data_IF_502676519241
#
_entry.id   IF_502676519241
#
_cell.length_a   1.000
_cell.length_b   1.000
_cell.length_c   1.000
_cell.angle_alpha   90.00
_cell.angle_beta   90.00
_cell.angle_gamma   90.00
#
_symmetry.space_group_name_H-M   'P 1'
#
loop_
_entity.id
_entity.type
_entity.pdbx_description
1 polymer ?
#
# COMPACT_ATOMS: atom_id res chain seq x y z
N UNK A 1 -2.44 60.27 -80.47
CA UNK A 1 -1.32 59.86 -79.59
C UNK A 1 -2.46 59.67 -78.56
N UNK A 2 -2.37 58.33 -77.82
CA UNK A 2 -3.47 58.05 -76.57
C UNK A 2 -2.73 56.91 -75.49
N UNK A 3 -2.31 57.42 -74.35
CA UNK A 3 -1.50 56.71 -73.94
C UNK A 3 -2.52 56.08 -72.83
N UNK A 4 -2.67 54.69 -72.70
CA UNK A 4 -3.55 53.84 -72.04
C UNK A 4 -2.48 53.71 -71.03
N UNK A 5 -2.88 54.24 -69.17
CA UNK A 5 -2.66 53.81 -68.33
C UNK A 5 -3.32 52.47 -67.60
N UNK A 6 -2.25 51.32 -67.39
CA UNK A 6 -2.98 50.33 -66.38
C UNK A 6 -2.48 50.48 -65.84
N UNK A 7 -4.17 50.01 -64.75
CA UNK A 7 -4.17 50.04 -63.27
C UNK A 7 -3.45 48.30 -62.54
N UNK A 8 -3.00 48.20 -62.24
CA UNK A 8 -2.05 47.25 -61.10
C UNK A 8 -3.27 47.26 -60.01
N UNK A 9 -3.95 46.63 -59.99
CA UNK A 9 -4.99 45.46 -58.78
C UNK A 9 -3.50 45.07 -57.85
N UNK A 10 -3.43 45.58 -56.49
CA UNK A 10 -2.77 44.96 -55.50
C UNK A 10 -3.71 43.82 -54.80
N UNK A 11 -3.73 42.69 -54.81
CA UNK A 11 -4.48 41.29 -54.18
C UNK A 11 -3.77 41.56 -52.91
N UNK A 12 -4.98 41.61 -51.88
CA UNK A 12 -3.96 41.31 -50.34
C UNK A 12 -4.12 40.28 -49.98
N UNK A 13 -3.23 39.72 -49.63
CA UNK A 13 -3.25 38.26 -49.45
C UNK A 13 -3.71 38.49 -47.78
N UNK A 14 -4.57 37.92 -47.24
CA UNK A 14 -4.37 37.73 -46.18
C UNK A 14 -3.86 36.08 -45.45
N UNK A 15 -2.63 37.18 -44.61
CA UNK A 15 -2.55 35.34 -44.32
C UNK A 15 -3.08 35.25 -42.71
N UNK A 16 -3.62 34.27 -42.70
CA UNK A 16 -4.53 33.95 -41.53
C UNK A 16 -3.20 33.26 -40.93
N UNK A 17 -2.87 33.94 -39.57
CA UNK A 17 -2.16 33.70 -38.61
C UNK A 17 -2.86 32.94 -37.97
N UNK A 18 -2.79 31.10 -37.71
CA UNK A 18 -3.03 30.09 -37.30
C UNK A 18 -2.47 30.06 -35.69
N UNK A 19 -3.32 30.75 -34.59
CA UNK A 19 -3.35 30.75 -33.59
C UNK A 19 -2.46 28.83 -33.25
N UNK A 20 -1.65 29.07 -32.89
CA UNK A 20 -1.06 27.52 -32.61
C UNK A 20 -1.03 27.35 -30.88
N UNK A 21 -2.07 27.55 -30.66
CA UNK A 21 -2.86 26.67 -29.37
C UNK A 21 -1.84 25.70 -29.00
N UNK A 22 -1.00 25.87 -28.02
CA UNK A 22 -0.24 24.72 -27.55
C UNK A 22 -0.60 23.57 -27.09
N UNK A 23 -0.47 22.16 -28.34
CA UNK A 23 -1.52 21.08 -27.97
C UNK A 23 -0.33 20.51 -26.54
N UNK A 24 -0.93 21.16 -25.64
CA UNK A 24 -1.27 20.55 -24.12
C UNK A 24 -1.26 18.64 -24.11
N UNK A 25 -0.20 18.26 -24.02
CA UNK A 25 -0.32 16.27 -24.20
C UNK A 25 -0.97 16.28 -22.91
N UNK A 26 -1.81 15.28 -23.05
CA UNK A 26 -3.32 15.02 -22.27
C UNK A 26 -1.96 14.38 -21.20
N UNK A 27 -1.10 15.32 -20.31
CA UNK A 27 -0.39 13.97 -19.46
C UNK A 27 -1.18 14.28 -18.18
N UNK A 28 -1.18 13.01 -17.46
CA UNK A 28 -2.08 13.00 -16.05
C UNK A 28 -1.99 14.24 -15.15
N UNK A 29 -2.94 15.43 -14.87
CA UNK A 29 -1.91 16.18 -13.87
C UNK A 29 -1.79 15.28 -12.88
N UNK A 30 -0.81 15.58 -11.96
CA UNK A 30 -0.70 15.01 -10.64
C UNK A 30 -1.45 16.44 -9.80
N UNK A 31 -2.63 16.33 -9.12
CA UNK A 31 -3.08 17.15 -8.18
C UNK A 31 -2.08 17.55 -6.96
N UNK A 32 -1.57 18.85 -7.20
CA UNK A 32 -0.76 18.99 -6.45
C UNK A 32 -1.55 20.17 -5.19
N UNK A 33 -2.77 20.04 -5.26
CA UNK A 33 -3.51 21.02 -4.53
C UNK A 33 -3.32 20.15 -3.36
N UNK A 34 -3.25 19.03 -2.51
CA UNK A 34 -3.57 18.43 -1.70
C UNK A 34 -2.40 17.91 -1.11
N UNK A 35 -1.75 19.00 0.05
CA UNK A 35 -0.83 18.30 0.98
C UNK A 35 -1.37 17.47 2.24
N UNK A 36 -0.27 17.33 2.90
CA UNK A 36 -0.26 16.79 4.29
C UNK A 36 0.19 17.52 5.50
N UNK A 37 -0.17 17.24 6.31
CA UNK A 37 0.11 17.83 7.61
C UNK A 37 0.64 16.76 8.99
N UNK A 38 1.66 16.77 9.27
CA UNK A 38 1.73 15.70 10.03
C UNK A 38 1.39 16.12 11.29
N UNK A 39 0.44 14.93 11.89
CA UNK A 39 -0.36 15.08 13.42
C UNK A 39 0.70 15.01 14.46
N UNK A 40 1.30 15.94 14.84
CA UNK A 40 2.10 15.40 15.80
C UNK A 40 1.77 15.07 17.41
N UNK A 41 0.59 15.40 17.40
CA UNK A 41 0.02 14.87 18.83
C UNK A 41 -0.46 13.59 19.25
N UNK A 42 -0.53 12.68 17.88
CA UNK A 42 -0.77 11.21 17.52
C UNK A 42 -0.10 10.46 17.47
N UNK A 43 0.02 9.34 17.94
CA UNK A 43 -1.36 9.05 18.86
C UNK A 43 -1.06 9.58 20.21
N UNK A 44 -1.95 10.03 21.74
CA UNK A 44 -1.94 10.72 22.73
C UNK A 44 -1.30 10.05 23.72
N UNK A 45 -0.40 9.04 23.09
CA UNK A 45 -0.27 7.92 24.42
C UNK A 45 0.31 6.83 24.07
N UNK A 46 0.39 5.33 25.08
CA UNK A 46 0.68 4.13 24.45
C UNK A 46 -0.52 3.16 25.70
N UNK A 47 -0.50 2.06 25.20
CA UNK A 47 -1.07 1.01 26.70
C UNK A 47 0.00 0.74 27.87
N UNK A 48 -0.98 1.23 28.93
CA UNK A 48 0.20 1.00 30.25
C UNK A 48 1.05 0.44 30.08
N UNK A 49 2.89 0.17 30.39
CA UNK A 49 3.59 -0.51 30.28
C UNK A 49 3.83 -1.08 29.06
N UNK A 50 3.38 -0.78 27.92
CA UNK A 50 3.81 -0.74 26.45
C UNK A 50 5.24 0.35 25.95
N UNK A 51 5.88 -0.51 25.32
CA UNK A 51 7.05 0.22 24.70
C UNK A 51 6.96 -0.35 23.05
N UNK A 52 6.92 0.57 22.24
CA UNK A 52 6.70 0.39 21.10
C UNK A 52 7.84 -0.42 20.67
N UNK A 53 7.45 -0.99 20.01
CA UNK A 53 8.75 -2.26 18.77
C UNK A 53 8.34 -1.62 17.71
N UNK A 54 9.08 -2.05 16.60
CA UNK A 54 9.05 -1.78 15.40
C UNK A 54 7.57 -2.04 14.77
N UNK A 55 7.15 -1.17 14.50
CA UNK A 55 5.60 -0.56 14.07
C UNK A 55 4.95 -1.01 12.87
N UNK A 56 4.62 -2.53 12.45
CA UNK A 56 4.85 -3.23 11.00
C UNK A 56 3.72 -2.91 10.73
N UNK A 57 2.44 -2.62 11.10
CA UNK A 57 1.30 -2.68 10.40
C UNK A 57 0.34 -1.27 11.01
N UNK A 58 -0.64 -0.68 10.56
CA UNK A 58 -1.93 0.00 10.81
C UNK A 58 -3.03 -0.32 9.80
N UNK A 59 -4.51 -0.03 10.51
CA UNK A 59 -5.23 -0.18 10.12
C UNK A 59 -6.54 0.53 10.39
N UNK A 60 -7.32 0.97 9.48
CA UNK A 60 -8.71 1.72 9.80
C UNK A 60 -9.85 0.69 10.16
N UNK A 61 -10.34 0.53 11.39
CA UNK A 61 -11.33 -0.70 11.72
C UNK A 61 -12.40 -0.31 11.04
N UNK A 62 -13.70 -0.68 10.97
CA UNK A 62 -14.93 -0.59 10.33
C UNK A 62 -15.66 0.53 11.57
N UNK A 63 -15.38 0.66 12.55
CA UNK A 63 -15.52 1.78 13.66
C UNK A 63 -15.19 2.84 13.95
N UNK A 64 -13.63 3.08 12.73
CA UNK A 64 -12.73 3.96 12.73
C UNK A 64 -12.01 4.32 13.30
N UNK A 65 -11.63 3.42 14.41
CA UNK A 65 -10.50 3.78 15.15
C UNK A 65 -9.28 2.97 14.69
N UNK A 66 -8.29 3.15 15.01
CA UNK A 66 -7.24 2.78 14.25
C UNK A 66 -6.22 1.69 15.13
N UNK A 67 -6.30 0.62 14.35
CA UNK A 67 -5.45 -0.14 14.86
C UNK A 67 -4.60 -0.57 14.35
N UNK A 68 -2.98 -0.37 15.67
CA UNK A 68 -1.84 -0.29 15.34
C UNK A 68 -1.04 -2.22 15.57
N UNK A 69 0.20 -2.63 14.82
CA UNK A 69 0.77 -3.95 15.43
C UNK A 69 2.14 -3.44 15.82
N UNK A 70 2.40 -3.75 16.17
CA UNK A 70 3.87 -3.34 16.53
C UNK A 70 4.65 -4.83 17.11
N UNK A 71 6.33 -5.04 17.41
CA UNK A 71 6.80 -5.90 17.64
C UNK A 71 7.48 -5.95 19.16
N UNK A 72 6.59 -5.10 19.92
CA UNK A 72 6.78 -4.64 21.46
C UNK A 72 5.69 -5.55 22.36
N UNK A 73 5.93 -5.35 23.39
CA UNK A 73 5.31 -6.80 24.27
C UNK A 73 3.97 -6.19 24.43
N UNK A 74 3.32 -5.32 23.77
CA UNK A 74 1.67 -5.35 23.52
C UNK A 74 1.53 -4.74 21.99
N UNK A 75 1.68 -5.95 21.32
CA UNK A 75 1.49 -5.52 20.17
C UNK A 75 0.44 -5.12 19.40
N UNK A 76 -0.96 -5.24 19.79
CA UNK A 76 -2.23 -4.64 19.32
C UNK A 76 -2.36 -3.12 20.14
N UNK A 77 -2.35 -2.29 19.62
CA UNK A 77 -3.18 -1.53 20.18
C UNK A 77 -3.96 -0.34 19.59
N UNK A 78 -5.08 -0.26 20.09
CA UNK A 78 -6.39 0.72 19.14
C UNK A 78 -6.33 2.23 19.78
N UNK A 79 -6.53 2.96 18.73
CA UNK A 79 -6.68 4.91 18.82
C UNK A 79 -7.99 5.26 18.58
N UNK A 80 -8.29 6.16 19.22
CA UNK A 80 -9.34 6.71 18.03
C UNK A 80 -9.05 7.51 17.20
N UNK A 81 -9.66 8.46 15.98
CA UNK A 81 -9.14 8.87 15.34
C UNK A 81 -8.56 10.33 15.99
N UNK A 82 -9.20 10.81 16.83
CA UNK A 82 -7.93 12.05 17.64
C UNK A 82 -6.91 11.39 18.71
N UNK A 83 -6.71 10.54 18.53
CA UNK A 83 -5.47 9.60 19.45
C UNK A 83 -5.56 9.23 20.68
N UNK A 84 -6.98 8.99 21.27
CA UNK A 84 -6.85 8.70 22.55
C UNK A 84 -6.69 6.95 22.45
N UNK A 85 -6.14 6.56 23.30
CA UNK A 85 -6.14 4.85 24.13
C UNK A 85 -7.53 4.23 23.85
N UNK A 86 -8.08 3.65 22.70
CA UNK A 86 -9.55 2.65 23.02
C UNK A 86 -9.19 1.42 24.17
N UNK A 87 -8.22 0.66 23.77
CA UNK A 87 -8.08 -1.01 23.97
C UNK A 87 -6.76 -0.88 23.65
N UNK A 88 -6.50 -2.31 23.94
CA UNK A 88 -5.05 -2.80 23.71
C UNK A 88 -5.26 -4.55 24.50
N UNK A 89 -4.45 -5.27 23.70
CA UNK A 89 -4.37 -6.86 24.08
C UNK A 89 -3.20 -7.00 24.50
N UNK A 90 -2.97 -8.02 25.30
CA UNK A 90 -2.09 -8.27 26.07
C UNK A 90 -2.05 -10.17 25.82
N UNK A 91 -1.48 -10.65 24.65
CA UNK A 91 -1.81 -11.90 24.17
C UNK A 91 -0.95 -13.02 24.56
N UNK A 92 -1.39 -14.01 25.01
CA UNK A 92 -0.46 -15.00 25.57
C UNK A 92 0.54 -15.32 24.64
N UNK A 93 1.86 -16.02 25.48
CA UNK A 93 2.87 -15.88 25.02
C UNK A 93 3.26 -16.69 23.68
N UNK A 94 3.74 -16.36 22.50
CA UNK A 94 3.81 -17.11 21.29
C UNK A 94 2.93 -17.21 20.15
N UNK A 95 1.99 -16.58 20.99
CA UNK A 95 0.70 -15.90 19.89
C UNK A 95 1.06 -15.37 18.76
N UNK A 96 2.16 -14.61 18.93
CA UNK A 96 2.46 -13.56 17.56
C UNK A 96 4.33 -13.68 18.11
N UNK A 97 5.18 -13.94 17.15
CA UNK A 97 6.50 -14.79 16.63
C UNK A 97 7.26 -13.05 15.96
N UNK A 98 6.74 -12.79 14.89
CA UNK A 98 6.58 -11.34 14.07
C UNK A 98 5.60 -10.84 13.34
N UNK A 99 4.96 -9.94 14.46
CA UNK A 99 3.58 -9.06 13.81
C UNK A 99 4.53 -8.41 12.46
N UNK A 100 3.57 -8.43 11.65
CA UNK A 100 3.71 -8.10 10.29
C UNK A 100 2.44 -7.41 9.67
N UNK A 101 1.24 -7.61 9.50
CA UNK A 101 0.31 -7.30 9.13
C UNK A 101 -1.06 -7.60 9.79
N UNK A 102 -1.42 -6.04 9.68
CA UNK A 102 -3.03 -6.29 10.61
C UNK A 102 -4.31 -5.56 9.51
N UNK A 103 -5.53 -6.27 9.41
CA UNK A 103 -6.43 -5.69 8.05
C UNK A 103 -7.64 -5.86 8.53
N UNK A 104 -8.90 -5.63 8.14
CA UNK A 104 -9.95 -5.90 8.02
C UNK A 104 -11.26 -6.69 6.81
N UNK A 105 -11.44 -7.61 6.99
CA UNK A 105 -11.98 -7.61 5.62
C UNK A 105 -13.96 -6.64 5.64
N UNK A 106 -14.20 -6.70 4.22
CA UNK A 106 -15.33 -6.17 4.39
C UNK A 106 -16.19 -7.03 5.16
N UNK A 107 -16.47 -7.54 6.10
CA UNK A 107 -17.56 -7.63 6.97
C UNK A 107 -17.09 -7.42 8.22
N UNK A 108 -15.96 -6.59 8.25
CA UNK A 108 -15.67 -6.08 9.33
C UNK A 108 -14.89 -7.01 10.31
N UNK A 109 -14.36 -8.20 9.75
CA UNK A 109 -13.46 -9.14 9.90
C UNK A 109 -12.01 -8.89 10.22
N UNK A 110 -11.48 -9.23 12.07
CA UNK A 110 -10.16 -8.46 11.73
C UNK A 110 -8.70 -9.67 11.61
N UNK A 111 -8.20 -9.49 11.02
CA UNK A 111 -7.06 -10.51 10.51
C UNK A 111 -5.72 -10.07 10.64
N UNK A 112 -4.83 -10.90 11.01
CA UNK A 112 -3.51 -10.66 11.53
C UNK A 112 -2.40 -12.03 10.60
N UNK A 113 -1.78 -11.09 10.03
CA UNK A 113 -0.33 -11.85 9.30
C UNK A 113 1.16 -11.98 10.56
N UNK A 114 1.73 -13.05 10.87
CA UNK A 114 2.91 -13.02 11.71
C UNK A 114 3.46 -13.98 10.72
N UNK A 115 4.83 -13.44 10.07
CA UNK A 115 5.65 -14.02 9.58
C UNK A 115 6.53 -15.44 10.34
N UNK A 116 6.72 -14.94 11.34
CA UNK A 116 7.31 -16.49 11.92
C UNK A 116 6.53 -17.50 12.43
N UNK A 117 4.87 -17.22 12.90
CA UNK A 117 4.18 -18.68 13.05
C UNK A 117 4.17 -19.09 11.86
N UNK A 118 4.26 -18.29 10.33
CA UNK A 118 3.68 -18.87 9.31
C UNK A 118 2.17 -18.85 9.00
N UNK A 119 1.50 -17.97 9.64
CA UNK A 119 0.03 -17.94 9.58
C UNK A 119 -0.22 -16.82 9.31
N UNK A 120 -1.77 -16.61 8.74
CA UNK A 120 -2.66 -15.57 8.60
C UNK A 120 -3.34 -16.05 9.49
N UNK A 121 -4.21 -15.38 10.23
CA UNK A 121 -5.24 -15.48 11.55
C UNK A 121 -6.63 -14.49 11.49
N UNK A 122 -7.78 -15.26 11.65
CA UNK A 122 -8.71 -14.39 11.88
C UNK A 122 -9.26 -14.16 13.38
N UNK A 123 -9.49 -12.77 13.94
CA UNK A 123 -9.31 -12.98 15.34
C UNK A 123 -10.87 -12.31 15.57
N UNK A 124 -11.62 -12.35 16.76
CA UNK A 124 -12.16 -11.64 16.97
C UNK A 124 -11.76 -10.32 17.68
N UNK A 125 -12.84 -8.38 18.22
CA UNK A 125 -11.88 -8.05 18.18
C UNK A 125 -11.51 -7.44 19.69
N UNK A 126 -11.57 -8.60 20.48
CA UNK A 126 -11.03 -9.04 22.05
C UNK A 126 -9.58 -9.78 21.71
N UNK A 127 -9.14 -10.26 20.43
CA UNK A 127 -8.09 -11.32 20.56
C UNK A 127 -8.52 -12.73 20.11
N UNK A 128 -9.61 -12.67 20.46
CA UNK A 128 -9.43 -14.82 20.30
C UNK A 128 -9.27 -15.32 18.79
N UNK A 129 -8.32 -16.00 18.84
CA UNK A 129 -8.20 -16.45 17.43
C UNK A 129 -9.83 -17.40 16.69
N UNK A 130 -10.48 -17.25 15.95
CA UNK A 130 -11.92 -17.59 15.05
C UNK A 130 -11.28 -18.51 14.05
N UNK A 131 -9.81 -18.29 13.14
CA UNK A 131 -9.62 -19.46 11.70
C UNK A 131 -8.07 -19.03 12.08
N UNK A 132 -7.57 -20.14 11.70
CA UNK A 132 -6.08 -20.01 11.31
C UNK A 132 -5.65 -20.88 9.66
N UNK A 133 -5.13 -19.99 9.37
CA UNK A 133 -4.58 -20.67 7.99
C UNK A 133 -2.85 -20.71 7.69
N UNK A 134 -2.42 -21.45 7.41
CA UNK A 134 -0.87 -21.99 7.21
C UNK A 134 -1.28 -23.33 8.80
N UNK A 135 -0.05 -23.44 8.68
CA UNK A 135 0.06 -24.65 9.47
C UNK A 135 1.54 -23.97 11.01
N UNK A 136 0.85 -23.69 11.90
CA UNK A 136 1.50 -22.87 13.05
C UNK A 136 3.06 -23.73 12.87
N UNK A 137 3.74 -22.37 13.25
CA UNK A 137 5.45 -22.30 12.87
C UNK A 137 6.19 -23.42 11.93
N UNK A 138 5.13 -24.04 11.21
CA UNK A 138 6.07 -25.19 9.77
C UNK A 138 5.86 -24.04 8.86
N UNK A 139 7.10 -23.85 7.99
CA UNK A 139 7.31 -23.26 6.69
C UNK A 139 7.11 -24.40 6.04
N UNK A 140 7.12 -24.24 4.83
CA UNK A 140 6.62 -24.83 3.61
C UNK A 140 6.45 -23.85 2.13
N UNK A 141 5.92 -24.62 0.84
CA UNK A 141 5.58 -24.41 -0.26
C UNK A 141 3.78 -24.87 -0.78
N UNK A 142 3.66 -25.61 0.25
CA UNK A 142 2.46 -26.59 -0.29
C UNK A 142 0.94 -26.18 -0.20
N UNK A 143 -0.09 -26.95 0.14
CA UNK A 143 -1.02 -26.21 -0.15
C UNK A 143 -2.00 -25.47 1.43
N UNK A 144 -1.21 -26.09 2.37
CA UNK A 144 -1.17 -26.18 4.17
C UNK A 144 0.15 -25.28 4.74
N UNK A 145 0.87 -25.09 3.82
CA UNK A 145 1.99 -24.21 4.70
C UNK A 145 2.36 -23.38 3.94
N UNK A 146 2.44 -21.86 4.60
CA UNK A 146 3.33 -20.92 4.07
C UNK A 146 4.57 -20.69 4.73
N UNK A 147 5.66 -19.82 3.75
CA UNK A 147 6.78 -19.35 4.38
C UNK A 147 7.23 -17.88 4.69
N UNK A 148 7.27 -17.16 5.66
CA UNK A 148 6.29 -15.74 5.88
C UNK A 148 6.09 -15.14 5.41
N UNK A 149 4.58 -15.40 5.35
CA UNK A 149 3.53 -14.59 4.85
C UNK A 149 3.78 -12.86 5.39
N UNK A 150 3.45 -12.33 4.21
CA UNK A 150 3.39 -10.84 4.32
C UNK A 150 1.98 -9.96 4.31
N UNK A 151 1.00 -10.35 3.90
CA UNK A 151 -0.16 -9.09 3.38
C UNK A 151 -1.28 -10.41 3.25
N UNK A 152 -2.48 -9.55 3.50
CA UNK A 152 -3.62 -10.26 3.43
C UNK A 152 -4.64 -9.44 3.01
N UNK A 153 -5.85 -9.79 1.64
CA UNK A 153 -6.59 -9.04 0.82
C UNK A 153 -7.89 -9.96 0.48
N UNK A 154 -8.91 -9.56 0.82
CA UNK A 154 -10.23 -10.29 0.45
C UNK A 154 -11.12 -9.68 -0.83
N UNK A 155 -11.60 -10.88 -1.49
CA UNK A 155 -12.42 -10.71 -2.62
C UNK A 155 -14.21 -10.30 -2.27
N UNK A 156 -14.60 -9.72 -3.08
CA UNK A 156 -16.12 -9.72 -2.68
C UNK A 156 -16.55 -11.30 -2.33
N UNK A 157 -16.49 -12.12 -2.92
CA UNK A 157 -17.31 -13.29 -2.66
C UNK A 157 -16.41 -13.91 -1.34
N UNK A 158 -15.64 -12.99 -0.52
CA UNK A 158 -14.93 -13.75 0.30
C UNK A 158 -13.87 -14.65 0.41
N UNK A 159 -13.86 -14.76 -0.47
CA UNK A 159 -11.46 -15.64 -0.65
C UNK A 159 -10.89 -14.68 -0.75
N UNK A 160 -9.77 -15.66 0.14
CA UNK A 160 -8.97 -14.95 0.79
C UNK A 160 -7.55 -15.07 0.16
N UNK A 161 -6.54 -13.81 -0.36
CA UNK A 161 -5.48 -13.50 -1.13
C UNK A 161 -4.31 -13.20 -0.03
N UNK A 162 -3.43 -13.91 -0.13
CA UNK A 162 -2.37 -13.68 1.01
C UNK A 162 -0.96 -13.53 -0.23
N UNK A 163 -0.03 -12.57 0.39
CA UNK A 163 1.21 -12.90 -0.02
C UNK A 163 2.21 -13.25 0.78
N UNK A 164 2.42 -14.66 -0.01
CA UNK A 164 3.30 -15.65 0.40
C UNK A 164 5.20 -15.05 -0.16
N UNK A 165 5.49 -13.81 0.80
CA UNK A 165 6.01 -13.63 -0.26
C UNK A 165 7.99 -13.27 0.41
N UNK A 166 7.96 -13.82 1.80
CA UNK A 166 9.75 -13.53 2.09
C UNK A 166 10.51 -14.87 2.07
N UNK A 167 9.35 -16.20 1.76
CA UNK A 167 10.44 -17.31 1.59
C UNK A 167 9.85 -18.19 0.25
N UNK A 168 8.63 -17.84 -0.05
CA UNK A 168 8.20 -18.61 -1.46
C UNK A 168 8.06 -17.77 -2.70
N UNK A 169 8.18 -16.20 -2.54
CA UNK A 169 7.70 -15.30 -4.06
C UNK A 169 6.68 -15.69 -4.64
N UNK A 170 5.03 -16.13 -3.60
CA UNK A 170 4.17 -16.23 -3.88
C UNK A 170 2.49 -16.03 -3.85
N UNK A 171 1.45 -15.72 -4.65
CA UNK A 171 0.32 -15.26 -3.80
C UNK A 171 -0.29 -16.86 -3.77
N UNK A 172 -1.09 -17.05 -2.84
CA UNK A 172 -1.55 -17.95 -2.53
C UNK A 172 -3.43 -17.43 -1.92
N UNK A 173 -3.91 -18.29 -2.16
CA UNK A 173 -5.19 -17.90 -2.09
C UNK A 173 -6.77 -18.95 -2.04
N UNK A 174 -7.01 -19.13 -0.52
CA UNK A 174 -7.92 -19.58 0.20
C UNK A 174 -9.46 -19.25 -0.03
N UNK A 175 -10.55 -20.25 0.02
CA UNK A 175 -11.97 -19.66 -0.15
C UNK A 175 -12.06 -18.85 1.52
N UNK A 176 -13.27 -18.27 1.61
CA UNK A 176 -13.73 -18.38 2.85
C UNK A 176 -13.93 -18.39 4.13
N UNK A 177 -13.73 -20.32 3.85
CA UNK A 177 -13.55 -21.16 4.96
C UNK A 177 -12.71 -21.32 5.52
N UNK A 178 -10.95 -21.20 4.52
CA UNK A 178 -9.65 -20.91 4.26
C UNK A 178 -8.87 -22.35 4.15
N UNK A 179 -9.72 -22.97 2.93
CA UNK A 179 -9.93 -24.02 2.33
C UNK A 179 -8.89 -23.36 0.95
N UNK A 180 -7.82 -24.53 0.79
CA UNK A 180 -6.79 -24.26 -0.31
C UNK A 180 -7.44 -23.75 -1.88
N UNK A 181 -7.30 -22.71 -2.77
CA UNK A 181 -7.90 -22.98 -4.27
C UNK A 181 -6.73 -22.89 -5.41
N UNK A 182 -5.83 -22.16 -4.90
CA UNK A 182 -5.14 -21.62 -6.03
C UNK A 182 -3.87 -21.48 -5.35
N UNK A 183 -2.77 -21.02 -6.28
CA UNK A 183 -1.06 -20.30 -5.85
C UNK A 183 -0.39 -19.95 -7.38
N UNK A 184 0.07 -19.08 -7.59
CA UNK A 184 0.80 -18.39 -8.48
C UNK A 184 1.82 -17.25 -8.13
N UNK A 185 2.95 -17.72 -8.76
CA UNK A 185 4.40 -16.92 -8.74
C UNK A 185 5.43 -17.81 -7.71
N UNK A 186 6.50 -17.48 -8.58
CA UNK A 186 7.93 -17.84 -8.33
C UNK A 186 8.99 -16.39 -8.14
N UNK A 187 10.37 -16.84 -7.30
CA UNK A 187 10.89 -15.89 -7.44
C UNK A 187 11.67 -15.70 -8.90
N UNK A 188 11.75 -14.75 -9.27
CA UNK A 188 12.00 -13.72 -10.66
C UNK A 188 11.72 -12.27 -11.04
N UNK A 189 11.82 -11.84 -11.87
CA UNK A 189 11.50 -10.64 -13.13
C UNK A 189 10.29 -10.30 -14.05
N UNK A 190 9.94 -11.80 -14.50
CA UNK A 190 9.00 -11.59 -15.86
C UNK A 190 8.16 -11.67 -15.09
N UNK A 191 6.68 -11.19 -15.68
CA UNK A 191 5.13 -10.81 -15.56
C UNK A 191 4.90 -12.15 -15.03
N UNK A 192 4.49 -12.23 -13.79
CA UNK A 192 3.66 -13.39 -13.08
C UNK A 192 5.04 -13.84 -12.16
N UNK A 193 6.11 -13.50 -12.09
CA UNK A 193 7.24 -13.73 -11.30
C UNK A 193 7.39 -12.87 -10.00
N UNK A 194 7.69 -12.84 -8.80
CA UNK A 194 7.94 -11.54 -7.80
C UNK A 194 9.10 -11.90 -7.28
N UNK A 195 9.91 -10.82 -6.70
CA UNK A 195 11.13 -10.86 -5.33
C UNK A 195 9.93 -10.41 -4.15
N UNK A 196 10.12 -10.82 -3.55
CA UNK A 196 9.16 -10.56 -2.21
C UNK A 196 7.93 -9.98 -2.38
N UNK A 197 7.05 -10.30 -3.01
CA UNK A 197 5.70 -9.69 -2.75
C UNK A 197 5.26 -9.16 -1.54
N UNK A 198 5.71 -8.00 -1.00
CA UNK A 198 4.93 -7.46 0.08
C UNK A 198 3.80 -6.79 1.05
N UNK A 199 3.14 -6.84 0.14
CA UNK A 199 1.53 -6.12 -0.11
C UNK A 199 0.40 -6.51 -0.84
N UNK A 200 -0.48 -6.52 -0.90
CA UNK A 200 -1.70 -7.06 -1.57
C UNK A 200 -3.28 -6.65 -1.09
N UNK A 201 -3.88 -5.90 -2.21
CA UNK A 201 -4.84 -5.09 -2.30
C UNK A 201 -6.12 -5.91 -3.29
N UNK A 202 -7.01 -5.58 -3.36
CA UNK A 202 -7.74 -6.06 -4.43
C UNK A 202 -8.86 -4.90 -4.43
N UNK A 203 -9.40 -4.37 -5.75
CA UNK A 203 -10.40 -3.39 -6.09
C UNK A 203 -12.02 -4.24 -6.19
N UNK A 204 -12.96 -3.16 -6.10
CA UNK A 204 -14.02 -3.46 -6.35
C UNK A 204 -14.64 -4.12 -7.53
N UNK A 205 -13.36 -4.60 -8.19
CA UNK A 205 -13.84 -5.71 -9.63
C UNK A 205 -12.77 -7.20 -9.19
N UNK A 206 -12.21 -7.18 -7.95
CA UNK A 206 -11.88 -8.48 -7.61
C UNK A 206 -10.22 -8.31 -8.79
N UNK A 207 -9.42 -7.43 -9.13
CA UNK A 207 -8.63 -7.30 -9.37
C UNK A 207 -7.38 -7.14 -8.32
N UNK A 208 -6.86 -7.88 -8.65
CA UNK A 208 -5.05 -8.24 -7.60
C UNK A 208 -4.23 -7.34 -8.07
N UNK A 209 -3.41 -6.29 -6.76
CA UNK A 209 -2.43 -5.74 -7.04
C UNK A 209 -1.62 -5.59 -5.91
N UNK A 210 -0.72 -6.46 -6.52
CA UNK A 210 0.47 -7.15 -5.50
C UNK A 210 2.09 -5.90 -5.63
N UNK A 211 2.45 -5.57 -4.41
CA UNK A 211 3.27 -4.74 -4.41
C UNK A 211 4.88 -5.59 -4.82
N UNK A 212 5.38 -5.56 -5.35
CA UNK A 212 6.58 -6.63 -5.89
C UNK A 212 7.98 -5.73 -5.43
N UNK A 213 7.70 -5.90 -4.42
CA UNK A 213 8.99 -5.05 -3.72
C UNK A 213 10.23 -4.84 -4.57
N UNK A 214 11.09 -6.16 -4.02
CA UNK A 214 12.61 -6.30 -4.43
C UNK A 214 12.15 -5.42 -6.07
N UNK A 215 11.89 -6.10 -6.74
CA UNK A 215 11.22 -5.61 -8.26
C UNK A 215 10.77 -4.36 -8.81
N UNK A 216 10.96 -3.53 -7.26
CA UNK A 216 10.35 -1.97 -7.82
C UNK A 216 9.43 -1.77 -8.29
N UNK A 217 8.14 -2.96 -8.26
CA UNK A 217 7.16 -2.69 -9.37
C UNK A 217 5.49 -3.09 -8.63
N UNK A 218 4.73 -2.71 -9.18
CA UNK A 218 2.85 -3.88 -8.79
C UNK A 218 2.87 -3.98 -9.61
N UNK A 219 2.74 -5.48 -9.68
CA UNK A 219 2.30 -6.61 -10.71
C UNK A 219 0.11 -6.39 -10.56
N UNK A 220 -0.32 -6.40 -11.74
CA UNK A 220 -1.80 -6.27 -11.56
C UNK A 220 -2.27 -7.75 -12.12
N UNK A 221 -3.12 -8.53 -11.67
CA UNK A 221 -3.94 -9.76 -11.98
C UNK A 221 -5.31 -9.65 -11.80
N UNK A 222 -5.88 -10.23 -12.59
CA UNK A 222 -7.23 -10.85 -12.52
C UNK A 222 -7.77 -11.93 -11.14
N UNK A 223 -8.57 -11.97 -10.68
CA UNK A 223 -8.91 -12.94 -9.81
C UNK A 223 -8.49 -14.02 -9.59
N UNK A 224 -8.18 -15.18 -10.96
CA UNK A 224 -7.77 -16.23 -10.76
C UNK A 224 -6.27 -16.41 -11.35
N UNK A 225 -5.07 -15.11 -11.14
CA UNK A 225 -3.81 -15.05 -11.06
C UNK A 225 -3.35 -14.70 -12.66
N UNK A 226 -4.28 -14.86 -13.42
CA UNK A 226 -4.04 -13.93 -14.71
C UNK A 226 -3.03 -12.59 -14.79
N UNK A 227 -1.84 -12.56 -15.18
CA UNK A 227 -1.12 -11.47 -15.32
C UNK A 227 -2.31 -10.61 -16.09
N UNK A 228 -2.19 -9.44 -16.09
CA UNK A 228 -2.88 -8.27 -16.69
C UNK A 228 -1.77 -6.79 -17.28
N UNK A 229 -1.05 -6.51 -16.33
CA UNK A 229 -0.30 -5.52 -16.67
C UNK A 229 0.63 -5.54 -15.27
N UNK A 230 1.41 -4.38 -15.27
CA UNK A 230 2.62 -3.86 -14.24
C UNK A 230 2.73 -2.43 -14.47
N UNK A 231 3.06 -1.93 -13.07
CA UNK A 231 3.41 -0.63 -13.06
C UNK A 231 4.68 -0.68 -12.43
N UNK A 232 6.08 0.21 -13.71
CA UNK A 232 7.03 0.36 -13.21
C UNK A 232 7.33 1.93 -13.07
N UNK A 233 8.70 2.13 -12.30
CA UNK A 233 9.17 3.59 -12.32
C UNK A 233 8.67 3.81 -11.24
N UNK A 234 7.67 3.37 -10.68
CA UNK A 234 7.12 4.05 -8.88
C UNK A 234 8.28 3.87 -8.45
N UNK A 235 7.70 3.63 -6.74
CA UNK A 235 8.33 3.71 -5.79
C UNK A 235 8.85 2.27 -5.66
N UNK A 236 10.02 1.68 -4.51
CA UNK A 236 10.11 0.41 -4.02
C UNK A 236 8.90 0.20 -2.97
N UNK A 237 8.06 -0.55 -3.29
CA UNK A 237 6.68 -0.23 -2.61
C UNK A 237 6.51 -1.51 -2.08
N UNK A 238 6.48 -0.62 -0.02
CA UNK A 238 6.60 -1.24 0.57
C UNK A 238 5.17 -1.97 1.12
N UNK A 239 3.59 -1.02 0.93
CA UNK A 239 2.88 -1.52 1.81
C UNK A 239 1.41 -0.44 -0.07
N UNK A 240 1.21 -1.44 0.30
CA UNK A 240 -0.66 -1.01 -0.30
C UNK A 240 -1.83 -0.82 0.46
N UNK A 241 -2.60 0.35 0.61
CA UNK A 241 -4.05 0.37 0.78
C UNK A 241 -4.97 0.80 -0.27
N UNK A 242 -6.54 0.39 -0.24
CA UNK A 242 -7.06 0.87 -1.81
C UNK A 242 -8.34 1.27 -0.68
N UNK A 243 -8.74 2.16 -0.71
CA UNK A 243 -10.29 3.04 -0.78
C UNK A 243 -11.38 2.01 -1.52
N UNK A 244 -12.88 2.82 -0.67
CA UNK A 244 -13.64 2.17 -1.43
C UNK A 244 -14.09 2.26 -2.91
N UNK A 245 -13.43 3.50 -2.71
CA UNK A 245 -13.67 4.56 -4.66
C UNK A 245 -12.58 3.88 -5.09
N UNK A 246 -11.85 2.81 -4.93
CA UNK A 246 -10.99 2.55 -5.84
C UNK A 246 -9.37 3.01 -6.15
N UNK A 247 -9.69 4.10 -5.37
CA UNK A 247 -7.93 4.52 -5.42
C UNK A 247 -7.01 4.13 -4.38
N UNK A 248 -5.50 3.66 -5.05
CA UNK A 248 -4.55 2.95 -4.95
C UNK A 248 -3.84 3.82 -3.61
N UNK A 249 -3.23 3.36 -2.55
CA UNK A 249 -1.81 4.18 -2.07
C UNK A 249 -1.35 3.27 -1.88
N UNK A 250 -0.15 3.50 -2.51
CA UNK A 250 1.24 3.28 -1.73
C UNK A 250 2.47 3.91 -0.96
N UNK A 251 2.69 3.55 0.03
CA UNK A 251 3.61 3.99 0.82
C UNK A 251 4.90 2.56 0.12
N UNK A 252 6.27 3.47 0.31
CA UNK A 252 7.84 3.08 -0.08
C UNK A 252 8.66 4.10 -0.03
N UNK A 253 9.79 4.26 -0.42
CA UNK A 253 11.31 4.71 -0.59
C UNK A 253 11.34 4.66 -2.28
N UNK A 254 12.33 5.83 -2.45
CA UNK A 254 12.56 6.15 -3.48
C UNK A 254 13.47 4.52 -4.29
N UNK A 255 13.35 4.10 -5.49
CA UNK A 255 14.21 3.01 -5.85
C UNK A 255 15.72 2.67 -5.01
N UNK A 256 16.24 1.94 -4.63
CA UNK A 256 17.63 1.87 -4.59
C UNK A 256 18.60 1.41 -5.81
N UNK A 257 19.59 1.46 -6.22
CA UNK A 257 20.52 1.03 -7.02
C UNK A 257 20.99 -0.44 -6.52
N UNK A 258 20.96 -1.42 -7.22
CA UNK A 258 21.21 -3.02 -6.82
C UNK A 258 22.88 -3.11 -6.35
N UNK A 259 23.84 -1.77 -7.03
CA UNK A 259 24.67 -1.69 -6.49
C UNK A 259 25.21 -1.13 -5.80
N UNK A 260 23.88 -1.03 -4.73
CA UNK A 260 24.21 -0.39 -3.50
C UNK A 260 23.89 -1.16 -2.64
N UNK A 261 23.50 -2.52 -2.45
CA UNK A 261 23.20 -3.65 -1.28
C UNK A 261 24.61 -4.78 -1.56
N UNK A 262 24.62 -4.22 -0.11
CA UNK A 262 25.72 -5.72 -0.37
C UNK A 262 25.02 -6.81 -0.17
N UNK A 263 26.19 -7.99 -1.08
CA UNK A 263 25.58 -9.53 -1.29
C UNK A 263 24.90 -10.15 -0.23
N UNK A 264 25.33 -9.71 1.07
CA UNK A 264 24.86 -10.64 2.08
C UNK A 264 23.40 -9.77 2.65
N UNK A 265 23.12 -8.66 2.29
CA UNK A 265 21.74 -8.18 2.28
C UNK A 265 20.99 -7.40 1.87
N UNK A 266 20.49 -8.59 0.92
CA UNK A 266 19.58 -8.60 -0.26
C UNK A 266 18.08 -8.33 -0.18
N UNK A 267 18.06 -7.95 1.24
CA UNK A 267 16.31 -7.98 1.65
C UNK A 267 16.38 -6.44 2.08
N UNK A 268 17.51 -5.55 2.65
CA UNK A 268 17.57 -4.29 3.90
C UNK A 268 18.12 -3.22 3.63
N UNK A 269 19.09 -3.59 2.74
CA UNK A 269 20.16 -2.88 2.37
C UNK A 269 20.83 -1.69 2.94
N UNK A 270 20.45 -0.63 2.24
CA UNK A 270 20.30 0.74 2.37
C UNK A 270 18.88 1.62 3.15
N UNK A 271 19.33 1.96 4.30
CA UNK A 271 18.41 2.62 4.43
C UNK A 271 17.65 4.15 3.55
N UNK A 272 16.93 3.86 3.17
CA UNK A 272 15.70 4.81 2.07
C UNK A 272 16.14 6.16 2.05
N UNK A 273 16.48 6.57 1.07
CA UNK A 273 17.18 8.21 1.55
C UNK A 273 15.51 9.34 1.40
N UNK A 274 14.48 8.30 0.57
CA UNK A 274 13.24 9.22 0.68
C UNK A 274 12.29 8.49 1.33
N UNK A 275 11.48 8.91 1.90
CA UNK A 275 10.06 8.04 2.47
C UNK A 275 8.89 8.83 2.01
N UNK A 276 8.21 8.16 1.66
CA UNK A 276 6.59 8.94 0.73
C UNK A 276 5.77 7.49 -0.12
N UNK A 277 4.32 8.31 0.32
CA UNK A 277 3.24 8.11 -0.24
C UNK A 277 2.93 8.21 -1.33
N UNK A 278 2.23 7.25 -2.48
CA UNK A 278 1.14 7.83 -3.63
C UNK A 278 0.27 7.57 -3.53
N UNK A 279 -0.90 8.44 -4.09
CA UNK A 279 -2.26 8.07 -4.56
C UNK A 279 -2.19 7.13 -6.08
N UNK A 280 -2.61 6.38 -6.81
CA UNK A 280 -2.80 6.19 -8.07
C UNK A 280 -4.38 5.62 -8.30
N UNK A 281 -5.00 5.49 -9.33
CA UNK A 281 -5.86 5.05 -9.73
C UNK A 281 -5.10 3.55 -10.86
N UNK A 282 -6.25 2.82 -10.74
CA UNK A 282 -6.56 1.51 -11.00
C UNK A 282 -5.91 1.41 -12.64
N UNK A 283 -5.53 2.31 -13.13
CA UNK A 283 -4.76 2.44 -14.00
C UNK A 283 -3.11 2.56 -13.74
N UNK A 284 -2.49 2.80 -12.75
CA UNK A 284 -1.57 3.36 -12.47
C UNK A 284 -0.90 4.26 -12.53
N UNK A 285 -2.53 5.70 -12.80
CA UNK A 285 -1.77 6.97 -13.01
C UNK A 285 -1.79 7.54 -11.90
N UNK A 286 -0.76 8.32 -11.83
CA UNK A 286 -0.29 9.30 -10.30
C UNK A 286 -1.49 10.15 -10.03
N UNK A 287 -2.12 10.28 -9.09
CA UNK A 287 -3.15 11.27 -8.78
C UNK A 287 -2.45 12.28 -8.22
N UNK A 288 -1.64 11.60 -6.94
CA UNK A 288 -0.89 12.44 -5.80
C UNK A 288 0.30 11.87 -5.33
N UNK A 289 1.47 12.94 -5.11
CA UNK A 289 2.95 12.06 -4.54
C UNK A 289 2.74 13.26 -3.86
N UNK A 290 3.37 12.31 -2.17
CA UNK A 290 3.64 13.36 -1.28
C UNK A 290 4.83 12.81 -0.48
N UNK A 291 6.07 13.63 -0.35
CA UNK A 291 7.55 13.14 0.25
C UNK A 291 7.29 13.91 1.60
N UNK A 292 7.68 12.69 2.39
CA UNK A 292 7.12 12.56 3.97
C UNK A 292 8.26 13.45 4.69
N UNK A 293 8.28 14.60 5.06
CA UNK A 293 9.19 15.67 5.37
C UNK A 293 10.22 14.82 6.83
N UNK A 294 11.29 15.81 7.10
CA UNK A 294 11.87 15.01 8.45
C UNK A 294 12.39 13.00 8.60
N UNK A 295 13.27 12.98 9.40
CA UNK A 295 13.51 11.98 9.61
C UNK A 295 12.51 10.65 9.98
N UNK A 296 12.31 9.98 9.13
CA UNK A 296 11.31 8.79 9.06
C UNK A 296 12.24 7.34 9.18
N UNK A 297 11.27 6.90 10.23
CA UNK A 297 12.44 5.26 10.03
C UNK A 297 11.31 4.23 9.31
N UNK A 298 11.66 4.48 8.48
CA UNK A 298 11.14 3.48 7.24
C UNK A 298 9.76 3.28 7.63
N UNK A 299 8.95 3.59 6.49
CA UNK A 299 7.31 3.84 6.54
C UNK A 299 7.28 1.68 6.18
N UNK A 300 6.45 1.45 6.73
CA UNK A 300 6.36 -0.48 6.17
C UNK A 300 4.82 -0.39 6.02
N UNK A 301 3.94 -0.03 6.69
CA UNK A 301 2.70 -0.08 6.25
C UNK A 301 1.84 1.53 6.41
N UNK A 302 0.87 1.25 5.85
CA UNK A 302 -0.32 2.33 5.00
C UNK A 302 -1.95 2.23 5.15
N UNK A 303 -2.90 2.79 5.87
CA UNK A 303 -4.08 3.03 6.05
C UNK A 303 -4.58 3.96 5.44
N UNK A 304 -5.70 4.27 5.29
CA UNK A 304 -6.47 5.56 4.22
C UNK A 304 -7.91 5.80 5.58
N UNK A 305 -8.00 6.65 5.93
CA UNK A 305 -9.52 6.47 6.43
C UNK A 305 -10.31 7.48 6.11
N UNK A 306 -11.23 7.57 6.17
CA UNK A 306 -12.60 8.45 5.59
C UNK A 306 -12.82 9.72 5.20
N UNK A 307 -12.25 10.66 5.73
CA UNK A 307 -11.76 11.95 6.18
C UNK A 307 -10.24 11.92 5.32
N UNK A 308 -9.58 11.08 4.39
CA UNK A 308 -8.73 11.37 3.56
C UNK A 308 -7.37 11.48 4.75
N UNK A 309 -7.37 11.41 5.79
CA UNK A 309 -6.49 11.06 6.95
C UNK A 309 -5.52 9.71 6.63
N UNK A 310 -3.85 9.85 6.57
CA UNK A 310 -3.10 9.29 6.08
C UNK A 310 -2.54 8.52 7.12
N UNK A 311 -2.33 7.17 7.66
CA UNK A 311 -1.56 6.83 8.94
C UNK A 311 -0.53 5.38 8.29
N UNK A 312 0.50 5.15 9.04
CA UNK A 312 1.75 4.63 8.90
C UNK A 312 2.32 4.30 10.19
N UNK A 313 3.10 2.73 9.51
CA UNK A 313 3.71 2.35 10.59
C UNK A 313 5.20 2.74 10.30
N UNK A 314 6.09 2.94 11.75
CA UNK A 314 7.37 3.28 11.29
C UNK A 314 8.29 2.11 11.65
N UNK A 315 9.05 1.26 11.08
CA UNK A 315 9.70 0.16 11.79
C UNK A 315 10.68 0.42 12.36
N UNK A 316 12.00 1.50 12.10
CA UNK A 316 12.48 1.75 12.96
C UNK A 316 12.79 3.15 13.88
N UNK A 317 11.34 3.87 13.52
CA UNK A 317 10.65 4.84 13.91
C UNK A 317 10.08 4.58 15.08
N UNK A 318 9.67 3.09 15.31
CA UNK A 318 8.88 2.30 16.34
C UNK A 318 7.83 2.96 16.84
N UNK A 319 6.90 3.59 16.07
CA UNK A 319 6.03 4.84 15.83
C UNK A 319 4.79 4.30 14.87
N UNK A 320 3.25 4.32 15.12
CA UNK A 320 2.39 4.87 14.06
C UNK A 320 2.43 6.25 13.94
N UNK A 321 2.32 6.97 12.97
CA UNK A 321 1.78 8.25 12.65
C UNK A 321 0.62 8.08 12.00
N UNK A 322 -0.05 9.75 11.88
CA UNK A 322 -1.02 9.84 11.58
C UNK A 322 -0.27 11.26 10.48
N UNK A 323 -1.20 11.74 9.28
CA UNK A 323 -0.92 12.80 8.13
C UNK A 323 -2.48 12.93 7.67
N UNK A 324 -2.72 14.31 7.72
CA UNK A 324 -4.26 14.92 8.20
C UNK A 324 -4.10 15.90 6.78
N UNK A 325 -5.00 15.37 5.60
CA UNK A 325 -4.68 16.49 4.28
C UNK A 325 -4.92 17.89 4.97
N UNK A 326 -4.45 18.61 4.10
CA UNK A 326 -4.29 20.12 4.43
C UNK A 326 -4.86 20.99 2.93
N UNK A 327 -5.81 21.42 3.14
CA UNK A 327 -6.75 22.18 1.75
C UNK A 327 -7.01 21.22 0.82
N UNK A 328 -8.45 21.06 1.53
CA UNK A 328 -9.43 21.29 0.22
C UNK A 328 -10.60 21.79 1.41
N UNK A 329 -10.56 23.44 1.11
CA UNK A 329 -11.33 24.08 1.87
C UNK A 329 -13.15 23.13 1.28
N UNK A 330 -13.79 22.64 1.75
CA UNK A 330 -14.96 22.44 1.94
C UNK A 330 -16.04 23.92 1.03
N UNK A 331 -15.91 23.19 0.01
CA UNK A 331 -16.89 24.16 -0.58
C UNK A 331 -16.24 24.85 -1.87
N UNK A 332 -16.29 24.64 -3.38
CA UNK A 332 -16.68 25.64 -4.36
C UNK A 332 -17.58 25.30 -5.10
N UNK A 333 -19.05 24.63 -5.24
CA UNK A 333 -19.90 24.26 -6.64
C UNK A 333 -19.93 23.27 -7.24
#
# INVERSE_FOLDING_TARGET
MIRTVAWIGFASVSVALAQNTPHVPPYPRVDATVGYKADAAWPKGKAPGAEWGAMSSVAVGPDGNIWTFNRGKIPVQVFSPDGKLVKFWKPEDGLFKNPHTIRFDSAGGLWIVDTLTQTVRKFSTDGKVLMTIGTPNEAGADQTHMNQPNDVAFASNGDIYVSDGYGNDRVVVFDKTGKYLRSWGNLGQRPGEFSQPHSIVLDSKDRVYVADRNNARIQVFDSKGKFLSEWKNIVTPWALAITKDDEIYVCGSSPMLWSEIPENQVNLATPPKDQLFMKLDTQGRLKQLWIIPGEIGWIHSIAVAADGSVYVGEVRGNRPRRFVPVGSAAGAH
#
